data_IF_080793306809
#
_entry.id   IF_080793306809
#
_cell.length_a   1.000
_cell.length_b   1.000
_cell.length_c   1.000
_cell.angle_alpha   90.00
_cell.angle_beta   90.00
_cell.angle_gamma   90.00
#
_symmetry.space_group_name_H-M   'P 1'
#
loop_
_entity.id
_entity.type
_entity.pdbx_description
1 polymer ?
#
# COMPACT_ATOMS: atom_id res chain seq x y z
N UNK A 1 16.32 -6.85 18.65
CA UNK A 1 15.86 -7.79 17.60
C UNK A 1 15.85 -7.17 16.43
N UNK A 2 16.44 -7.57 15.95
CA UNK A 2 16.56 -6.70 14.00
C UNK A 2 15.09 -7.27 13.56
N UNK A 3 14.60 -5.92 12.72
CA UNK A 3 13.77 -6.05 12.17
C UNK A 3 13.68 -6.35 10.56
N UNK A 4 13.76 -7.38 10.26
CA UNK A 4 14.12 -7.85 8.79
C UNK A 4 12.86 -7.80 8.21
N UNK A 5 13.12 -6.53 6.75
CA UNK A 5 12.00 -6.17 6.16
C UNK A 5 11.28 -7.12 5.04
N UNK A 6 10.33 -6.40 4.38
CA UNK A 6 9.45 -6.96 3.59
C UNK A 6 10.14 -6.77 2.59
N UNK A 7 10.63 -7.86 1.92
CA UNK A 7 11.07 -7.34 0.22
C UNK A 7 9.84 -7.00 -0.77
N UNK A 8 10.64 -5.81 -1.41
CA UNK A 8 9.54 -5.41 -2.26
C UNK A 8 10.11 -5.50 -3.62
N UNK A 9 9.57 -6.05 -4.34
CA UNK A 9 9.96 -6.25 -6.39
C UNK A 9 8.79 -5.42 -6.96
N UNK A 10 9.60 -4.36 -7.67
CA UNK A 10 9.16 -3.50 -8.56
C UNK A 10 8.75 -4.16 -10.11
N UNK A 11 7.53 -3.81 -10.34
CA UNK A 11 7.36 -4.08 -11.81
C UNK A 11 6.35 -2.76 -11.94
N UNK A 12 6.25 -1.66 -13.46
CA UNK A 12 6.13 -0.96 -14.11
C UNK A 12 4.78 -1.29 -15.16
N UNK A 13 3.83 -0.97 -15.15
CA UNK A 13 2.66 -1.13 -16.61
C UNK A 13 3.07 0.12 -17.25
N UNK A 14 3.49 0.44 -18.27
CA UNK A 14 3.83 0.58 -19.03
C UNK A 14 2.47 1.09 -20.21
N UNK A 15 1.52 1.82 -19.44
CA UNK A 15 0.32 2.09 -20.88
C UNK A 15 0.32 3.31 -21.83
N UNK A 16 1.12 2.63 -23.11
CA UNK A 16 1.18 3.47 -24.38
C UNK A 16 0.18 3.92 -25.13
N UNK A 17 -0.14 4.96 -24.17
CA UNK A 17 -0.96 6.10 -24.47
C UNK A 17 -0.82 6.71 -25.92
N UNK A 18 -1.65 6.18 -27.25
CA UNK A 18 -0.86 6.57 -28.65
C UNK A 18 -1.16 8.14 -28.59
N UNK A 19 0.22 8.74 -28.31
CA UNK A 19 -0.18 10.44 -28.74
C UNK A 19 0.03 10.22 -30.41
N UNK A 20 -1.01 10.57 -30.87
CA UNK A 20 -1.08 10.95 -32.61
C UNK A 20 -0.02 12.57 -32.72
N UNK A 21 0.90 12.34 -33.48
CA UNK A 21 1.47 13.10 -33.64
C UNK A 21 1.18 14.25 -34.34
N UNK A 22 0.88 15.11 -34.25
CA UNK A 22 0.57 16.38 -35.21
C UNK A 22 2.11 17.25 -35.69
N UNK A 23 2.34 16.77 -36.66
CA UNK A 23 3.29 17.45 -37.16
C UNK A 23 3.24 18.93 -37.63
N UNK A 24 4.91 19.54 -37.07
CA UNK A 24 4.85 20.93 -37.39
C UNK A 24 6.52 20.57 -38.06
N UNK A 25 6.31 21.06 -39.27
CA UNK A 25 8.03 21.53 -40.13
C UNK A 25 8.37 22.89 -40.02
N UNK A 26 9.72 23.18 -39.52
CA UNK A 26 10.67 24.00 -39.69
C UNK A 26 12.15 23.83 -39.56
N UNK A 27 12.89 24.02 -41.09
CA UNK A 27 13.99 23.74 -42.23
C UNK A 27 15.24 23.92 -40.95
N UNK A 28 16.08 22.90 -41.39
CA UNK A 28 17.30 22.90 -41.27
C UNK A 28 18.54 24.35 -41.53
N UNK A 29 19.28 25.09 -40.53
CA UNK A 29 20.91 25.24 -41.47
C UNK A 29 21.94 24.90 -40.51
N UNK A 30 22.97 24.85 -40.91
CA UNK A 30 23.80 23.58 -41.17
C UNK A 30 25.07 23.59 -40.60
N UNK A 31 25.30 23.28 -39.62
CA UNK A 31 27.01 23.00 -39.36
C UNK A 31 27.79 21.78 -38.67
N UNK A 32 28.46 21.09 -39.12
CA UNK A 32 28.20 19.79 -38.56
C UNK A 32 29.59 19.55 -37.08
N UNK A 33 28.89 18.78 -36.31
CA UNK A 33 29.86 18.32 -35.01
C UNK A 33 29.97 16.86 -35.23
N UNK A 34 30.34 16.16 -35.39
CA UNK A 34 30.35 14.72 -35.53
C UNK A 34 30.33 14.34 -34.14
N UNK A 35 29.76 13.99 -33.00
CA UNK A 35 29.93 13.45 -31.69
C UNK A 35 29.07 11.98 -32.08
N UNK A 36 29.47 10.99 -32.46
CA UNK A 36 28.55 9.98 -32.20
C UNK A 36 27.70 9.92 -30.80
N UNK A 37 26.21 9.64 -31.59
CA UNK A 37 25.23 8.71 -30.64
C UNK A 37 24.59 7.50 -30.94
N UNK A 38 24.71 6.35 -31.02
CA UNK A 38 24.21 5.23 -31.09
C UNK A 38 22.92 5.36 -31.74
N UNK A 39 22.66 5.26 -32.91
CA UNK A 39 21.41 5.53 -33.68
C UNK A 39 20.49 3.94 -33.35
N UNK A 40 19.44 4.12 -32.29
CA UNK A 40 18.09 3.12 -31.77
C UNK A 40 17.76 3.51 -32.85
N UNK A 41 17.37 2.16 -34.07
CA UNK A 41 16.66 2.49 -35.22
C UNK A 41 15.69 1.56 -34.48
N UNK A 42 14.40 1.61 -34.04
CA UNK A 42 13.22 1.13 -34.17
C UNK A 42 12.61 0.61 -35.02
N UNK A 43 12.93 -0.69 -35.43
CA UNK A 43 12.41 -1.68 -36.35
C UNK A 43 11.15 -1.89 -36.19
N UNK A 44 10.33 -1.35 -36.04
CA UNK A 44 8.53 -1.96 -36.13
C UNK A 44 8.61 -2.94 -37.16
N UNK A 45 8.86 -4.45 -36.67
CA UNK A 45 8.11 -5.34 -36.97
C UNK A 45 6.80 -5.65 -36.92
N UNK A 46 5.92 -5.19 -38.15
CA UNK A 46 4.35 -5.90 -37.96
C UNK A 46 4.87 -7.13 -38.06
N UNK A 47 4.66 -8.51 -37.04
CA UNK A 47 4.24 -9.32 -37.13
C UNK A 47 3.19 -9.58 -36.91
N UNK A 48 1.94 -10.16 -37.60
CA UNK A 48 0.87 -10.15 -37.10
C UNK A 48 0.39 -11.66 -36.22
N UNK A 49 -1.06 -11.41 -36.03
CA UNK A 49 -1.76 -11.91 -34.60
C UNK A 49 -0.87 -13.64 -34.86
N UNK A 50 -0.34 -13.88 -33.16
CA UNK A 50 -0.39 -15.92 -33.37
C UNK A 50 0.17 -15.47 -31.62
N UNK A 51 -0.37 -16.26 -31.19
CA UNK A 51 -0.47 -17.20 -29.71
C UNK A 51 0.65 -16.59 -28.77
N UNK A 52 0.00 -15.85 -27.67
CA UNK A 52 -0.14 -15.47 -26.02
C UNK A 52 -0.16 -16.76 -25.60
N UNK A 53 0.70 -17.93 -25.57
CA UNK A 53 0.70 -18.91 -24.73
C UNK A 53 1.86 -18.51 -24.08
N UNK A 54 2.43 -18.51 -22.96
CA UNK A 54 4.00 -19.14 -22.36
C UNK A 54 4.70 -17.60 -22.15
N UNK A 55 4.49 -16.72 -21.34
CA UNK A 55 5.63 -16.63 -20.20
C UNK A 55 5.20 -15.31 -19.13
N UNK A 56 3.94 -16.14 -18.32
CA UNK A 56 3.10 -15.46 -17.45
C UNK A 56 2.57 -16.74 -16.55
N UNK A 57 2.32 -16.63 -15.30
CA UNK A 57 1.23 -17.72 -14.46
C UNK A 57 0.43 -17.09 -14.79
N UNK A 58 -1.26 -17.63 -15.53
CA UNK A 58 -2.01 -16.98 -15.95
C UNK A 58 -2.80 -16.90 -14.28
N UNK A 59 -2.77 -15.61 -13.70
CA UNK A 59 -3.76 -15.46 -12.49
C UNK A 59 -4.74 -15.17 -13.10
N UNK A 60 -5.57 -16.00 -11.62
CA UNK A 60 -7.15 -15.89 -11.61
C UNK A 60 -7.47 -14.77 -11.48
N UNK A 61 -8.54 -14.53 -12.68
CA UNK A 61 -8.91 -13.21 -12.96
C UNK A 61 -8.76 -11.92 -12.37
N UNK A 62 -8.16 -11.36 -12.39
CA UNK A 62 -7.91 -9.60 -11.36
C UNK A 62 -9.20 -9.11 -11.00
N UNK A 63 -8.78 -8.71 -9.63
CA UNK A 63 -9.65 -8.09 -8.72
C UNK A 63 -10.65 -7.17 -9.75
N UNK A 64 -11.99 -6.81 -9.83
CA UNK A 64 -13.01 -6.31 -10.34
C UNK A 64 -12.11 -4.65 -10.24
N UNK A 65 -12.13 -4.01 -11.56
CA UNK A 65 -12.02 -2.67 -11.58
C UNK A 65 -10.39 -2.09 -11.60
N UNK A 66 -9.38 -3.11 -11.42
CA UNK A 66 -7.83 -3.07 -11.64
C UNK A 66 -7.48 -2.19 -12.47
N UNK A 67 -8.07 -2.08 -13.64
CA UNK A 67 -7.71 -1.17 -14.60
C UNK A 67 -7.89 0.40 -14.78
N UNK A 68 -8.36 0.52 -13.45
CA UNK A 68 -8.91 2.05 -13.30
C UNK A 68 -7.45 2.31 -12.27
N UNK A 69 -6.18 2.04 -12.07
CA UNK A 69 -5.53 2.23 -11.58
C UNK A 69 -4.13 1.92 -12.69
N UNK A 70 -3.54 3.43 -12.63
CA UNK A 70 -2.31 3.18 -13.37
C UNK A 70 -1.02 2.64 -13.26
N UNK A 71 -0.57 2.61 -12.27
CA UNK A 71 0.17 1.53 -11.27
C UNK A 71 0.35 0.87 -10.40
N UNK A 72 0.99 -0.21 -10.08
CA UNK A 72 0.59 -1.52 -9.30
C UNK A 72 2.44 -1.42 -8.68
N UNK A 73 2.77 -2.09 -7.65
CA UNK A 73 4.00 -2.89 -6.87
C UNK A 73 3.24 -4.21 -6.56
N UNK A 74 3.93 -5.51 -7.02
CA UNK A 74 4.12 -6.64 -5.81
C UNK A 74 4.81 -6.58 -5.00
N UNK A 75 4.33 -6.90 -3.57
CA UNK A 75 4.91 -7.09 -2.49
C UNK A 75 5.02 -8.51 -1.49
N UNK A 76 6.21 -8.75 -1.57
CA UNK A 76 6.32 -10.44 -0.93
C UNK A 76 6.68 -10.78 0.34
N UNK A 77 5.89 -11.28 1.01
CA UNK A 77 5.93 -11.34 2.48
C UNK A 77 7.20 -12.77 2.57
N UNK A 78 8.28 -12.57 2.95
CA UNK A 78 8.77 -14.05 3.08
C UNK A 78 8.39 -14.66 4.30
N UNK A 79 8.08 -15.61 3.88
CA UNK A 79 7.78 -16.91 4.97
C UNK A 79 8.61 -17.00 5.80
N UNK A 80 9.84 -16.87 5.73
CA UNK A 80 11.12 -17.49 7.46
C UNK A 80 10.81 -16.21 8.24
N UNK A 81 9.85 -15.18 7.92
CA UNK A 81 9.46 -13.76 8.55
C UNK A 81 8.22 -14.17 9.51
N UNK A 82 7.49 -15.39 9.14
CA UNK A 82 5.90 -15.93 9.89
C UNK A 82 6.23 -17.20 10.45
N UNK A 83 5.98 -17.25 11.92
CA UNK A 83 6.54 -17.58 13.18
C UNK A 83 5.74 -18.92 13.14
N UNK A 84 5.77 -20.15 13.37
CA UNK A 84 4.30 -20.82 13.71
C UNK A 84 4.55 -22.07 13.04
N UNK A 85 3.70 -22.96 12.39
CA UNK A 85 3.68 -23.87 11.51
C UNK A 85 2.14 -23.81 10.43
N UNK A 86 2.26 -23.88 9.25
CA UNK A 86 1.14 -23.78 8.59
C UNK A 86 0.66 -22.48 7.79
N UNK A 87 -0.18 -22.28 7.77
CA UNK A 87 -0.77 -20.97 7.13
C UNK A 87 -1.88 -20.10 8.52
N UNK A 88 -1.76 -18.98 8.64
CA UNK A 88 -2.32 -18.12 9.61
C UNK A 88 -3.26 -17.99 8.61
N UNK A 89 -4.79 -18.19 9.13
CA UNK A 89 -6.16 -17.27 8.25
C UNK A 89 -5.97 -15.92 9.05
N UNK A 90 -6.58 -15.23 8.14
CA UNK A 90 -7.00 -13.59 8.13
C UNK A 90 -5.98 -13.16 8.74
N UNK A 91 -4.70 -12.96 9.15
CA UNK A 91 -3.71 -12.42 9.50
C UNK A 91 -3.58 -11.03 9.20
N UNK A 92 -3.90 -9.89 10.10
CA UNK A 92 -3.06 -8.20 9.52
C UNK A 92 -1.88 -8.76 9.23
N UNK A 93 -1.65 -7.74 8.76
CA UNK A 93 0.56 -7.39 8.28
C UNK A 93 0.22 -6.33 7.83
N UNK A 94 1.31 -5.71 8.72
CA UNK A 94 2.28 -4.78 8.81
C UNK A 94 2.91 -4.17 7.53
N UNK A 95 2.30 -3.50 6.71
CA UNK A 95 2.82 -3.13 5.61
C UNK A 95 3.45 -1.52 5.89
N UNK A 96 4.76 -1.13 6.13
CA UNK A 96 5.65 -0.15 6.16
C UNK A 96 7.02 0.18 5.01
N UNK A 97 6.58 1.17 4.53
CA UNK A 97 7.45 1.51 3.23
C UNK A 97 7.92 3.21 3.10
N UNK A 98 8.67 3.29 2.86
CA UNK A 98 9.58 4.33 1.98
C UNK A 98 9.29 4.30 0.47
N UNK A 99 8.72 5.04 -0.34
CA UNK A 99 8.39 5.14 -1.89
C UNK A 99 8.05 6.12 -2.19
N UNK A 100 9.58 6.73 -3.72
CA UNK A 100 9.35 7.55 -4.39
C UNK A 100 8.23 7.63 -5.10
N UNK A 101 7.85 6.86 -5.73
CA UNK A 101 5.81 6.63 -6.70
C UNK A 101 4.93 7.28 -5.90
N UNK A 102 5.34 6.54 -4.67
CA UNK A 102 3.48 7.15 -4.03
C UNK A 102 3.73 8.68 -3.26
N UNK A 103 5.11 9.69 -3.59
CA UNK A 103 5.23 10.62 -3.47
C UNK A 103 4.61 11.71 -4.75
N UNK A 104 4.09 11.05 -5.77
CA UNK A 104 4.12 11.60 -7.13
C UNK A 104 2.71 11.36 -7.39
N UNK A 105 2.50 9.98 -7.62
CA UNK A 105 1.34 9.34 -8.26
C UNK A 105 0.18 8.76 -7.46
N UNK A 106 -0.14 9.06 -6.50
CA UNK A 106 -0.94 8.85 -5.33
C UNK A 106 -1.80 10.89 -5.16
N UNK A 107 -3.20 10.39 -4.69
CA UNK A 107 -3.37 11.46 -4.23
C UNK A 107 -2.95 12.20 -2.69
N UNK A 108 -3.47 12.82 -2.69
CA UNK A 108 -2.49 13.32 -1.55
C UNK A 108 -2.63 12.86 -0.04
N UNK A 109 -4.30 12.46 -0.07
CA UNK A 109 -4.88 11.65 1.31
C UNK A 109 -4.67 9.85 1.13
N UNK A 110 -4.17 9.72 0.10
CA UNK A 110 -3.97 8.06 -0.20
C UNK A 110 -4.67 7.53 -0.67
N UNK A 111 -6.09 7.74 -0.72
CA UNK A 111 -7.49 7.07 -0.62
C UNK A 111 -7.40 6.21 -2.27
N UNK A 112 -6.59 6.34 -3.12
CA UNK A 112 -6.47 5.72 -4.32
C UNK A 112 -5.24 4.15 -4.21
N UNK A 113 -4.71 4.08 -2.70
CA UNK A 113 -4.17 3.23 -2.56
C UNK A 113 -4.83 1.71 -2.03
N UNK A 114 -4.60 0.79 -2.83
CA UNK A 114 -5.70 -0.50 -2.56
C UNK A 114 -4.74 -1.93 -2.68
N UNK A 115 -4.99 -2.95 -2.00
CA UNK A 115 -4.12 -4.83 -2.11
C UNK A 115 -5.01 -5.21 -2.49
N UNK A 116 -4.71 -6.36 -3.32
CA UNK A 116 -5.11 -7.08 -3.44
C UNK A 116 -4.23 -8.94 -3.74
N UNK A 117 -4.70 -9.53 -3.60
CA UNK A 117 -4.00 -11.13 -3.37
C UNK A 117 -4.05 -11.84 -4.91
N UNK A 118 -4.39 -10.64 -6.60
CA UNK A 118 -4.29 -10.59 -7.72
C UNK A 118 -5.79 -11.49 -7.55
N UNK A 119 -7.06 -11.86 -6.97
CA UNK A 119 -8.15 -12.85 -7.44
C UNK A 119 -9.30 -11.68 -6.36
N UNK A 120 -8.58 -11.08 -4.78
CA UNK A 120 -9.26 -10.64 -5.05
C UNK A 120 -8.79 -9.01 -3.96
N UNK A 121 -9.11 -7.95 -3.55
CA UNK A 121 -9.57 -7.01 -3.20
C UNK A 121 -9.16 -7.37 -1.77
N UNK A 122 -8.53 -6.66 -0.73
CA UNK A 122 -7.87 -7.27 0.63
C UNK A 122 -8.31 -5.99 1.58
N UNK A 123 -8.61 -6.29 2.36
CA UNK A 123 -9.00 -5.48 3.15
C UNK A 123 -7.65 -4.50 4.01
N UNK A 124 -7.91 -2.88 4.25
CA UNK A 124 -6.89 -2.66 4.57
C UNK A 124 -7.34 -1.28 5.61
N UNK A 125 -6.35 -0.87 6.43
CA UNK A 125 -6.10 0.49 7.11
C UNK A 125 -4.83 1.27 6.96
N UNK A 126 -4.97 2.30 6.79
CA UNK A 126 -3.80 3.19 6.36
C UNK A 126 -3.67 3.96 7.62
N UNK A 127 -2.60 4.07 8.49
CA UNK A 127 -2.03 4.47 9.51
C UNK A 127 -1.53 5.47 9.50
N UNK A 128 -1.09 5.61 8.76
CA UNK A 128 0.14 7.08 7.93
C UNK A 128 0.23 6.77 6.56
N UNK A 129 -0.20 7.90 6.10
CA UNK A 129 -0.05 8.25 4.84
C UNK A 129 0.60 9.35 4.89
N UNK A 130 2.22 9.69 4.68
CA UNK A 130 2.54 11.17 4.54
C UNK A 130 3.40 11.06 2.97
N UNK A 131 2.79 11.92 2.28
CA UNK A 131 2.97 12.07 0.73
C UNK A 131 4.46 12.52 0.72
N UNK A 132 4.61 13.70 1.82
CA UNK A 132 5.60 14.34 1.55
C UNK A 132 6.86 14.12 2.90
N UNK A 133 7.04 12.95 3.23
CA UNK A 133 7.32 12.83 4.11
C UNK A 133 9.09 13.14 3.99
N UNK A 134 9.68 12.67 3.16
CA UNK A 134 10.73 13.96 2.86
C UNK A 134 10.83 14.48 1.07
N UNK A 135 11.91 14.94 0.92
CA UNK A 135 11.89 15.55 -0.61
C UNK A 135 11.89 14.68 -1.32
N UNK A 136 12.17 13.25 -1.39
CA UNK A 136 12.34 12.01 -2.27
C UNK A 136 11.36 11.20 -2.03
N UNK A 137 10.96 10.81 -0.87
CA UNK A 137 10.20 9.55 -0.79
C UNK A 137 8.72 9.75 0.32
N UNK A 138 7.70 9.47 0.33
CA UNK A 138 6.42 9.16 0.50
C UNK A 138 6.45 8.48 1.93
N UNK A 139 5.97 8.13 2.84
CA UNK A 139 5.82 7.29 4.02
C UNK A 139 4.29 6.56 3.38
N UNK A 140 4.54 5.25 3.53
CA UNK A 140 3.24 4.12 3.94
C UNK A 140 3.31 3.47 4.98
N UNK A 141 2.61 3.31 6.08
CA UNK A 141 2.20 2.39 7.42
C UNK A 141 0.75 1.86 6.94
N UNK A 142 0.57 0.61 6.47
CA UNK A 142 -1.15 0.09 6.52
C UNK A 142 -0.60 -1.11 6.72
N UNK A 143 -2.19 -1.45 7.65
CA UNK A 143 -2.64 -2.70 8.09
C UNK A 143 -3.52 -3.58 7.09
N UNK A 144 -2.70 -4.52 6.46
CA UNK A 144 -3.85 -5.64 5.37
C UNK A 144 -4.05 -7.08 5.74
N UNK A 145 -5.39 -7.31 5.47
CA UNK A 145 -5.86 -8.84 5.91
C UNK A 145 -5.36 -9.99 4.99
N UNK A 146 -4.70 -10.77 5.19
CA UNK A 146 -4.14 -11.70 4.03
C UNK A 146 -4.84 -13.14 4.62
N UNK A 147 -5.80 -13.22 3.77
CA UNK A 147 -6.63 -14.46 3.89
C UNK A 147 -5.91 -15.54 4.14
N UNK A 148 -4.55 -15.82 3.81
CA UNK A 148 -3.56 -17.27 4.29
C UNK A 148 -2.04 -16.69 4.03
N UNK A 149 -2.14 -16.52 5.24
CA UNK A 149 -0.43 -16.13 5.29
C UNK A 149 0.53 -17.60 5.93
N UNK A 150 1.38 -18.07 4.76
CA UNK A 150 2.08 -19.16 5.01
C UNK A 150 3.34 -18.74 5.90
N UNK A 151 3.66 -20.35 6.40
CA UNK A 151 5.33 -20.08 7.12
C UNK A 151 5.73 -20.82 6.29
N UNK A 152 5.31 -21.34 5.12
CA UNK A 152 6.55 -21.95 4.40
C UNK A 152 6.78 -22.04 2.96
N UNK A 153 6.15 -20.94 2.23
CA UNK A 153 5.90 -20.37 1.11
C UNK A 153 5.61 -19.00 1.42
N UNK A 154 6.80 -18.18 0.13
CA UNK A 154 6.54 -16.45 0.34
C UNK A 154 5.01 -16.40 0.05
N UNK A 155 4.17 -15.26 0.57
CA UNK A 155 2.67 -15.21 0.15
C UNK A 155 3.08 -13.65 -0.74
N UNK A 156 2.68 -13.50 -1.59
CA UNK A 156 2.58 -12.09 -2.89
C UNK A 156 1.50 -11.78 -2.64
N UNK A 157 1.30 -10.15 -2.39
CA UNK A 157 0.26 -8.87 -2.62
C UNK A 157 0.43 -7.98 -3.71
N UNK A 158 -0.51 -7.51 -4.03
CA UNK A 158 -0.13 -6.71 -5.16
C UNK A 158 -0.87 -5.06 -4.62
N UNK A 159 0.02 -4.09 -4.30
CA UNK A 159 -0.10 -3.03 -4.19
C UNK A 159 -0.62 -1.84 -5.54
N UNK A 160 -1.99 -1.47 -5.66
CA UNK A 160 -2.44 -0.58 -6.84
C UNK A 160 -2.50 1.19 -6.48
N UNK A 161 -2.18 2.06 -7.18
CA UNK A 161 -2.36 3.33 -7.04
C UNK A 161 -2.73 3.84 -8.23
N UNK A 162 -2.58 5.13 -8.19
CA UNK A 162 -3.13 5.99 -9.18
C UNK A 162 -4.08 6.38 -10.03
N UNK A 163 -5.19 6.37 -8.86
CA UNK A 163 -6.59 6.48 -9.86
C UNK A 163 -6.70 7.87 -8.92
N UNK A 164 -6.70 9.18 -9.92
CA UNK A 164 -7.20 10.40 -9.34
C UNK A 164 -8.59 10.53 -8.73
N UNK A 165 -9.38 10.13 -9.38
CA UNK A 165 -11.12 9.61 -8.81
C UNK A 165 -11.68 8.36 -8.43
N UNK A 166 -11.35 7.92 -7.37
CA UNK A 166 -11.16 7.20 -6.51
C UNK A 166 -11.40 7.20 -5.21
N UNK A 167 -12.52 7.00 -4.38
CA UNK A 167 -12.74 7.26 -3.18
C UNK A 167 -12.10 5.89 -2.15
N UNK A 168 -11.91 6.19 -0.81
CA UNK A 168 -11.10 5.65 -0.44
C UNK A 168 -11.52 4.03 -0.52
N UNK A 169 -10.58 3.06 -0.06
CA UNK A 169 -11.58 1.66 -0.55
C UNK A 169 -10.44 0.77 1.24
N UNK A 170 -10.39 1.63 1.80
CA UNK A 170 -9.92 1.20 3.35
C UNK A 170 -11.57 0.96 3.36
N UNK A 171 -11.03 -0.66 4.60
CA UNK A 171 -11.95 -1.75 5.80
C UNK A 171 -11.61 -1.42 6.62
N UNK A 172 -11.51 -1.10 8.05
CA UNK A 172 -10.66 -0.98 9.25
C UNK A 172 -11.62 -2.18 10.08
N UNK A 173 -12.75 -2.19 9.79
CA UNK A 173 -13.56 -3.40 10.72
C UNK A 173 -13.38 -4.48 9.33
N UNK A 174 -13.17 -4.58 8.36
CA UNK A 174 -12.97 -6.16 7.41
C UNK A 174 -11.32 -6.20 8.27
N UNK A 175 -10.29 -5.06 8.44
CA UNK A 175 -8.86 -5.58 8.61
C UNK A 175 -8.78 -6.60 10.46
N UNK A 176 -9.87 -6.11 11.38
CA UNK A 176 -10.21 -6.56 12.32
C UNK A 176 -11.21 -6.90 12.63
N UNK A 177 -11.31 -8.29 11.83
CA UNK A 177 -12.47 -9.17 12.38
C UNK A 177 -12.77 -9.30 13.61
N UNK A 178 -13.87 -10.41 13.87
CA UNK A 178 -14.24 -10.29 14.88
C UNK A 178 -13.71 -11.13 16.11
N UNK A 179 -12.60 -11.89 15.12
CA UNK A 179 -11.30 -12.43 16.20
C UNK A 179 -10.90 -11.34 17.26
N UNK A 180 -10.74 -9.97 16.86
CA UNK A 180 -10.16 -8.71 17.92
C UNK A 180 -11.05 -8.13 18.34
N UNK A 181 -11.24 -8.25 19.77
CA UNK A 181 -12.31 -7.94 20.48
C UNK A 181 -12.26 -6.17 20.35
N UNK A 182 -10.93 -5.67 20.64
CA UNK A 182 -10.66 -4.30 19.80
C UNK A 182 -9.39 -3.67 19.81
N UNK A 183 -9.00 -3.10 19.19
CA UNK A 183 -8.13 -2.46 18.71
C UNK A 183 -7.44 -0.86 18.46
N UNK A 184 -6.92 0.04 19.15
CA UNK A 184 -6.62 1.27 19.55
C UNK A 184 -5.81 1.28 19.46
N UNK A 185 -4.81 2.24 18.20
CA UNK A 185 -3.85 2.87 17.54
C UNK A 185 -3.35 4.01 18.07
N UNK A 186 -4.40 4.71 19.31
CA UNK A 186 -3.57 5.75 19.82
C UNK A 186 -3.35 7.06 19.24
N UNK A 187 -3.45 7.13 18.00
CA UNK A 187 -2.70 8.19 16.93
C UNK A 187 -3.85 9.48 17.06
N UNK A 188 -4.94 9.77 17.86
CA UNK A 188 -6.16 10.88 17.96
C UNK A 188 -4.74 11.42 18.32
N UNK A 189 -4.78 13.15 18.48
CA UNK A 189 -4.43 14.05 18.84
C UNK A 189 -5.54 14.94 20.31
N UNK A 190 -6.25 14.26 20.23
CA UNK A 190 -7.27 15.16 21.49
C UNK A 190 -8.92 13.67 21.12
N UNK A 191 -9.42 13.32 22.01
CA UNK A 191 -10.58 12.96 22.31
C UNK A 191 -10.53 11.40 23.06
N UNK A 192 -11.78 10.90 22.23
CA UNK A 192 -11.63 9.43 22.98
C UNK A 192 -10.65 8.62 21.60
N UNK A 193 -9.64 7.67 22.43
CA UNK A 193 -9.41 6.48 21.80
C UNK A 193 -10.41 5.79 20.88
N UNK A 194 -9.98 5.86 19.41
CA UNK A 194 -11.01 4.97 18.62
C UNK A 194 -10.63 3.91 18.44
N UNK A 195 -11.62 2.88 18.45
CA UNK A 195 -11.33 1.55 18.58
C UNK A 195 -11.68 1.09 16.71
N UNK A 196 -10.95 0.26 16.51
CA UNK A 196 -10.96 -0.05 14.83
C UNK A 196 -11.62 -0.85 14.37
N UNK A 197 -12.12 -2.07 15.48
CA UNK A 197 -12.92 -2.92 15.00
C UNK A 197 -14.53 -2.83 15.00
N UNK A 198 -15.64 -3.78 14.74
CA UNK A 198 -16.73 -3.44 14.59
C UNK A 198 -16.99 -3.56 16.30
N UNK A 199 -16.76 -3.75 17.18
CA UNK A 199 -16.86 -3.32 18.44
C UNK A 199 -17.69 -2.03 19.09
N UNK A 200 -16.49 -1.03 18.02
CA UNK A 200 -16.45 0.43 18.25
C UNK A 200 -16.81 0.76 19.64
N UNK A 201 -15.72 -0.01 20.92
CA UNK A 201 -15.62 0.81 22.01
C UNK A 201 -14.55 1.77 22.00
N UNK A 202 -15.00 2.66 21.94
CA UNK A 202 -13.98 3.90 22.21
C UNK A 202 -13.78 4.39 23.59
N UNK A 203 -12.21 4.79 23.51
CA UNK A 203 -11.71 4.52 24.68
C UNK A 203 -11.97 6.06 25.90
N UNK A 204 -13.04 6.21 26.70
CA UNK A 204 -13.02 7.10 27.32
C UNK A 204 -11.65 7.68 28.17
N UNK A 205 -11.23 8.84 27.90
CA UNK A 205 -9.94 9.48 28.54
C UNK A 205 -10.29 10.31 29.97
N UNK A 206 -9.37 10.38 31.19
CA UNK A 206 -9.22 10.75 32.51
C UNK A 206 -8.14 10.67 32.97
N UNK A 207 -8.03 12.26 33.76
CA UNK A 207 -6.49 12.29 34.43
C UNK A 207 -5.67 13.31 33.30
N UNK A 208 -4.25 12.43 33.61
CA UNK A 208 -2.96 13.36 32.70
C UNK A 208 -2.51 12.98 31.35
N UNK A 209 -3.42 12.11 30.92
CA UNK A 209 -3.32 11.67 29.14
C UNK A 209 -2.80 12.77 28.43
N UNK A 210 -1.59 12.81 28.07
CA UNK A 210 -1.30 13.35 26.83
C UNK A 210 -1.05 13.11 25.32
N UNK A 211 -2.30 13.15 24.87
CA UNK A 211 -2.18 12.39 23.05
C UNK A 211 -1.19 13.32 22.16
N UNK A 212 -1.02 12.40 21.15
CA UNK A 212 -0.40 13.49 19.83
C UNK A 212 0.93 12.67 20.08
N UNK A 213 1.59 12.16 20.51
CA UNK A 213 2.76 11.57 20.54
C UNK A 213 3.27 10.57 19.71
N UNK A 214 4.88 10.50 19.20
CA UNK A 214 5.15 9.18 18.63
C UNK A 214 5.17 7.88 18.83
N UNK A 215 4.51 7.14 18.32
CA UNK A 215 4.80 5.86 19.25
C UNK A 215 5.64 4.82 17.95
N UNK A 216 5.78 3.50 17.97
CA UNK A 216 6.39 3.09 17.50
C UNK A 216 5.77 2.44 15.69
N UNK A 217 4.72 2.69 15.96
CA UNK A 217 3.46 2.87 14.58
C UNK A 217 2.69 3.51 14.89
N UNK A 218 2.88 4.97 14.24
CA UNK A 218 2.36 6.39 13.89
C UNK A 218 2.38 6.69 15.61
N UNK A 219 1.30 6.62 16.42
CA UNK A 219 1.15 7.36 17.17
C UNK A 219 0.81 6.80 18.74
N UNK A 220 1.27 7.51 19.58
CA UNK A 220 0.59 6.92 21.61
C UNK A 220 0.46 7.87 22.30
N UNK A 221 0.15 7.61 23.35
CA UNK A 221 -0.87 8.58 24.29
C UNK A 221 0.40 8.26 25.55
N UNK A 222 0.92 9.38 26.06
CA UNK A 222 1.35 9.45 27.38
C UNK A 222 1.01 9.43 28.55
N UNK A 223 1.35 8.58 29.50
CA UNK A 223 0.72 8.33 30.58
C UNK A 223 2.08 8.82 32.11
N UNK A 224 1.61 10.10 32.45
CA UNK A 224 2.11 10.34 33.87
C UNK A 224 2.76 9.33 34.76
N UNK A 225 2.23 8.72 35.02
CA UNK A 225 1.79 7.95 36.28
C UNK A 225 1.10 8.25 37.98
N UNK A 226 0.83 9.45 37.40
CA UNK A 226 -0.10 9.74 38.80
C UNK A 226 -1.63 9.49 38.27
N UNK A 227 -2.42 10.18 37.52
CA UNK A 227 -3.69 9.69 37.08
C UNK A 227 -4.53 9.39 35.27
N UNK A 228 -2.96 9.32 34.73
CA UNK A 228 -3.72 8.97 33.41
C UNK A 228 -4.05 7.74 33.42
N UNK A 229 -5.52 7.76 32.78
CA UNK A 229 -6.70 6.48 32.40
C UNK A 229 -7.43 6.66 31.24
N UNK A 230 -7.11 5.23 30.17
CA UNK A 230 -8.02 5.40 29.11
C UNK A 230 -8.97 3.99 29.89
N UNK A 231 -10.32 4.19 29.83
CA UNK A 231 -10.78 3.02 29.87
C UNK A 231 -11.97 2.66 28.71
N UNK A 232 -11.28 1.90 28.24
CA UNK A 232 -11.58 1.34 26.83
C UNK A 232 -12.99 0.36 26.72
N UNK A 233 -13.62 0.25 28.06
CA UNK A 233 -14.81 -0.36 28.15
C UNK A 233 -14.54 -1.73 27.46
N UNK A 234 -15.56 -2.86 27.51
CA UNK A 234 -15.79 -4.23 27.35
C UNK A 234 -16.39 -4.40 26.02
N UNK A 235 -15.79 -4.43 24.98
CA UNK A 235 -16.29 -5.31 23.80
C UNK A 235 -16.99 -5.88 23.78
N UNK A 236 -16.65 -7.03 25.04
CA UNK A 236 -17.44 -8.07 25.11
C UNK A 236 -19.13 -8.57 25.36
N UNK A 237 -19.20 -6.96 26.10
CA UNK A 237 -20.70 -7.47 26.69
C UNK A 237 -21.72 -6.20 26.29
#
# INVERSE_FOLDING_TARGET
>A
MGKKGVDVKFYRKISKKKLKSLGILVIFLIIPLILSTPLFKFNSQENGEKNEQNFAPKLSAPPPNENYFRYYKVITIDNTMVSGTGSHANFPVLISLFDSDLRIDVQSNGSDIAFSNDTNWLDHEIEVFNQTYNGTHAQLVAWVRIPSLSSSVDTNITMYYGNDTMSSRENPIGVWNSNYVGVWHLSELSGEAQDSTSYATQGTITGGVTQGRTGKIDGAYFFDGVDSLVNMSDPGH
#
